data_IF_331661657683
#
_entry.id   IF_331661657683
#
_cell.length_a   1.000
_cell.length_b   1.000
_cell.length_c   1.000
_cell.angle_alpha   90.00
_cell.angle_beta   90.00
_cell.angle_gamma   90.00
#
_symmetry.space_group_name_H-M   'P 1'
#
loop_
_entity.id
_entity.type
_entity.pdbx_description
1 polymer ?
#
# COMPACT_ATOMS: atom_id res chain seq x y z
N UNK A 1 -28.90 22.85 7.08
CA UNK A 1 -27.43 22.84 6.57
C UNK A 1 -26.48 21.65 6.56
N UNK A 2 -26.71 21.01 5.12
CA UNK A 2 -25.71 20.42 4.86
C UNK A 2 -24.59 20.30 4.25
N UNK A 3 -23.23 20.28 5.31
CA UNK A 3 -21.93 20.64 4.65
C UNK A 3 -21.52 19.23 4.42
N UNK A 4 -21.56 18.64 3.43
CA UNK A 4 -20.88 18.05 2.05
C UNK A 4 -19.68 18.25 2.50
N UNK A 5 -18.69 17.22 3.34
CA UNK A 5 -17.73 17.55 3.43
C UNK A 5 -16.60 17.22 2.48
N UNK A 6 -15.68 17.76 1.85
CA UNK A 6 -14.94 17.49 0.57
C UNK A 6 -14.79 16.43 -0.27
N UNK A 7 -15.34 16.69 -1.58
CA UNK A 7 -15.40 16.11 -2.35
C UNK A 7 -14.52 14.88 -2.76
N UNK A 8 -13.01 15.61 -2.63
CA UNK A 8 -11.83 14.74 -3.22
C UNK A 8 -11.60 13.28 -2.45
N UNK A 9 -12.53 13.23 -1.42
CA UNK A 9 -11.73 12.23 -0.34
C UNK A 9 -12.86 11.02 -0.54
N UNK A 10 -14.12 11.42 -0.93
CA UNK A 10 -15.26 10.23 -1.28
C UNK A 10 -14.94 9.31 -2.10
N UNK A 11 -13.97 9.26 -3.21
CA UNK A 11 -13.75 7.94 -3.81
C UNK A 11 -12.32 7.28 -3.79
N UNK A 12 -11.89 7.97 -2.91
CA UNK A 12 -10.54 7.07 -2.47
C UNK A 12 -10.37 6.16 -1.44
N UNK A 13 -10.35 4.77 -1.74
CA UNK A 13 -10.13 3.58 -0.57
C UNK A 13 -9.50 4.04 0.65
N UNK A 14 -9.47 3.94 2.04
CA UNK A 14 -8.85 3.82 2.93
C UNK A 14 -8.36 2.91 3.35
N UNK A 15 -7.35 2.53 3.70
CA UNK A 15 -6.66 1.45 4.04
C UNK A 15 -7.36 0.03 5.07
N UNK A 16 -7.98 0.70 5.85
CA UNK A 16 -9.11 0.36 6.33
C UNK A 16 -10.60 -0.63 5.60
N UNK A 17 -10.43 0.29 4.59
CA UNK A 17 -11.64 -0.47 3.20
C UNK A 17 -11.01 -1.13 2.81
N UNK A 18 -9.42 -1.38 2.60
CA UNK A 18 -9.03 -2.53 1.45
C UNK A 18 -8.92 -3.86 2.53
N UNK A 19 -8.42 -3.57 3.51
CA UNK A 19 -8.80 -4.55 4.71
C UNK A 19 -10.05 -5.68 4.86
N UNK A 20 -11.64 -4.65 4.60
CA UNK A 20 -12.61 -5.30 4.33
C UNK A 20 -12.10 -6.17 2.93
N UNK A 21 -11.84 -4.99 2.04
CA UNK A 21 -12.16 -5.86 0.52
C UNK A 21 -11.50 -6.91 0.54
N UNK A 22 -10.15 -7.00 1.10
CA UNK A 22 -9.18 -8.35 0.72
C UNK A 22 -9.77 -9.62 2.25
N UNK A 23 -10.37 -9.01 3.23
CA UNK A 23 -10.45 -9.98 4.31
C UNK A 23 -9.28 -9.93 5.12
N UNK A 24 -8.47 -9.13 4.74
CA UNK A 24 -7.01 -9.14 5.72
C UNK A 24 -6.99 -7.74 6.63
N UNK A 25 -5.43 -7.90 7.46
CA UNK A 25 -5.42 -6.79 8.27
C UNK A 25 -3.97 -6.51 7.92
N UNK A 26 -3.57 -5.07 8.06
CA UNK A 26 -2.30 -4.77 8.21
C UNK A 26 -1.55 -5.34 8.97
N UNK A 27 -0.40 -5.78 8.57
CA UNK A 27 0.68 -6.28 8.85
C UNK A 27 1.63 -5.58 10.03
N UNK A 28 2.10 -4.17 10.07
CA UNK A 28 2.63 -3.06 10.64
C UNK A 28 1.79 -1.71 9.71
N UNK A 29 2.37 -0.70 10.54
CA UNK A 29 1.78 0.97 10.24
C UNK A 29 0.10 1.14 11.09
N UNK A 30 -0.19 0.44 11.41
CA UNK A 30 -2.03 0.81 12.03
C UNK A 30 -2.29 1.97 12.42
N UNK A 31 -1.33 3.13 12.94
CA UNK A 31 -1.34 4.02 12.77
C UNK A 31 -1.76 5.33 12.13
N UNK A 32 -1.35 4.23 10.64
CA UNK A 32 -2.14 5.22 9.28
C UNK A 32 -3.49 4.38 8.39
N UNK A 33 -3.72 3.50 9.16
CA UNK A 33 -5.44 2.72 8.90
C UNK A 33 -6.22 3.37 8.31
N UNK A 34 -6.52 4.72 8.23
CA UNK A 34 -8.01 5.84 8.12
C UNK A 34 -6.88 6.26 6.76
N UNK A 35 -5.59 6.17 6.43
CA UNK A 35 -5.10 6.91 5.20
C UNK A 35 -6.01 6.78 4.10
N UNK A 36 -6.08 7.57 3.13
CA UNK A 36 -6.71 7.64 1.69
C UNK A 36 -5.53 7.36 1.22
N UNK A 37 -5.88 6.93 -0.15
CA UNK A 37 -4.87 6.82 -1.25
C UNK A 37 -5.87 7.13 -2.77
N UNK A 38 -5.43 7.90 -3.78
CA UNK A 38 -6.15 7.76 -4.86
C UNK A 38 -5.58 6.67 -5.45
N UNK A 39 -6.41 6.67 -6.76
CA UNK A 39 -6.40 5.58 -8.00
C UNK A 39 -5.36 5.82 -8.77
N UNK A 40 -5.18 7.39 -8.82
CA UNK A 40 -4.02 8.06 -9.67
C UNK A 40 -2.61 7.86 -8.94
N UNK A 41 -2.69 7.53 -7.71
CA UNK A 41 -1.11 7.35 -6.90
C UNK A 41 -1.24 5.83 -6.51
N UNK A 42 -1.91 4.77 -7.32
CA UNK A 42 -1.98 3.14 -7.88
C UNK A 42 -0.67 3.14 -8.35
N UNK A 43 0.42 2.17 -7.78
CA UNK A 43 1.40 2.00 -8.14
C UNK A 43 2.19 0.14 -8.20
N UNK A 44 1.62 0.20 -9.30
CA UNK A 44 1.66 -1.64 -9.74
C UNK A 44 3.39 -1.83 -10.06
N UNK A 45 4.02 -2.43 -8.90
CA UNK A 45 5.19 -2.49 -9.39
C UNK A 45 6.11 -3.66 -9.69
N UNK A 46 6.44 -3.39 -10.84
CA UNK A 46 6.50 -4.67 -11.66
C UNK A 46 8.44 -4.54 -12.19
N UNK A 47 9.23 -3.33 -11.88
CA UNK A 47 10.47 -3.00 -12.39
C UNK A 47 11.57 -3.43 -11.49
N UNK A 48 12.44 -3.07 -11.61
CA UNK A 48 13.71 -3.63 -11.43
C UNK A 48 13.96 -2.57 -9.76
N UNK A 49 14.79 -2.84 -8.70
CA UNK A 49 14.77 -2.64 -7.44
C UNK A 49 15.14 -0.79 -7.56
N UNK A 50 15.84 -0.58 -8.59
CA UNK A 50 16.85 0.77 -8.54
C UNK A 50 15.45 1.84 -8.83
N UNK A 51 14.92 1.64 -10.07
CA UNK A 51 13.55 2.10 -10.39
C UNK A 51 12.38 2.25 -9.79
N UNK A 52 12.71 1.25 -8.69
CA UNK A 52 11.33 1.31 -7.62
C UNK A 52 12.15 2.15 -6.45
N UNK A 53 13.03 2.53 -6.33
CA UNK A 53 13.85 3.20 -5.28
C UNK A 53 14.00 4.62 -5.74
N UNK A 54 13.78 4.71 -6.77
CA UNK A 54 14.00 6.43 -7.80
C UNK A 54 12.13 6.55 -7.22
N UNK A 55 11.37 5.62 -7.76
CA UNK A 55 9.90 5.99 -7.80
C UNK A 55 9.87 6.07 -6.64
N UNK A 56 10.01 5.71 -5.28
CA UNK A 56 10.12 6.10 -4.00
C UNK A 56 10.44 7.54 -3.75
N UNK A 57 11.76 8.16 -4.64
CA UNK A 57 11.62 9.46 -3.73
C UNK A 57 11.24 10.57 -4.99
N UNK A 58 10.75 10.34 -6.39
CA UNK A 58 10.20 11.27 -7.38
C UNK A 58 8.86 11.44 -7.23
N UNK A 59 8.40 10.06 -7.09
CA UNK A 59 6.70 10.37 -7.10
C UNK A 59 5.63 11.03 -5.91
N UNK A 60 4.64 11.01 -6.12
CA UNK A 60 3.78 11.50 -4.95
C UNK A 60 4.43 10.88 -3.47
N UNK A 61 4.56 11.49 -2.50
CA UNK A 61 5.16 10.77 -1.31
C UNK A 61 3.88 9.84 -0.62
N UNK A 62 2.58 10.22 -1.40
CA UNK A 62 1.79 9.37 -0.81
C UNK A 62 1.10 8.75 -1.81
N UNK A 63 1.60 7.29 -2.26
CA UNK A 63 1.63 5.99 -3.39
C UNK A 63 1.11 5.10 -2.79
N UNK A 64 0.06 4.38 -3.17
CA UNK A 64 0.10 3.10 -2.73
C UNK A 64 0.49 2.02 -3.76
N UNK A 65 1.50 1.38 -3.31
CA UNK A 65 2.74 0.59 -3.99
C UNK A 65 2.02 -1.00 -4.15
N UNK A 66 1.80 -1.66 -5.07
CA UNK A 66 1.40 -2.83 -5.07
C UNK A 66 2.56 -3.69 -5.70
N UNK A 67 3.46 -5.04 -4.98
CA UNK A 67 4.35 -5.67 -4.96
C UNK A 67 3.85 -7.05 -5.16
N UNK A 68 4.05 -8.28 -5.81
CA UNK A 68 4.20 -9.55 -5.73
C UNK A 68 5.17 -9.84 -4.53
N UNK A 69 4.40 -11.17 -3.76
CA UNK A 69 4.97 -11.92 -2.95
C UNK A 69 6.57 -12.40 -2.82
N UNK A 70 7.06 -12.52 -3.91
CA UNK A 70 8.76 -13.16 -4.72
C UNK A 70 9.58 -12.22 -4.44
N UNK A 71 9.22 -10.80 -4.94
CA UNK A 71 9.93 -9.79 -4.84
C UNK A 71 10.48 -9.07 -3.84
N UNK A 72 10.91 -10.20 -2.41
CA UNK A 72 11.83 -9.52 -1.14
C UNK A 72 12.34 -8.83 -1.56
N UNK A 73 13.37 -7.93 -2.28
CA UNK A 73 14.46 -7.31 -2.72
C UNK A 73 13.77 -5.52 -2.98
N UNK A 74 12.26 -6.17 -3.19
CA UNK A 74 11.31 -4.92 -3.20
C UNK A 74 10.67 -4.42 -1.73
N UNK A 75 10.27 -5.27 -1.32
CA UNK A 75 9.78 -5.14 0.14
C UNK A 75 10.91 -4.61 1.32
N UNK A 76 12.20 -4.96 1.26
CA UNK A 76 13.37 -4.82 1.72
C UNK A 76 13.57 -3.52 1.49
N UNK A 77 13.49 -3.09 0.12
CA UNK A 77 14.12 -1.84 -0.30
C UNK A 77 12.73 -0.49 -0.06
N UNK A 78 11.67 -0.77 0.58
CA UNK A 78 10.58 -0.39 0.63
C UNK A 78 10.99 0.09 2.02
N UNK A 79 11.23 -0.92 2.64
CA UNK A 79 11.15 -0.96 4.00
C UNK A 79 12.73 -0.04 4.61
N UNK A 80 13.65 -0.44 3.98
CA UNK A 80 15.04 0.53 3.97
C UNK A 80 14.44 2.57 4.05
N UNK A 81 13.58 2.42 3.03
CA UNK A 81 13.78 3.90 2.20
C UNK A 81 12.80 4.46 3.28
N UNK A 82 11.84 3.60 4.17
CA UNK A 82 10.81 4.03 5.31
C UNK A 82 11.75 4.15 6.17
N UNK A 83 12.82 3.81 6.80
CA UNK A 83 13.32 4.05 7.90
C UNK A 83 14.30 5.13 7.66
N UNK A 84 14.76 5.13 6.51
CA UNK A 84 15.99 6.47 5.73
C UNK A 84 15.23 7.94 5.66
N UNK A 85 13.65 8.37 5.71
CA UNK A 85 13.52 9.35 5.35
C UNK A 85 13.03 9.69 6.71
N UNK A 86 12.47 8.86 7.85
CA UNK A 86 12.60 9.24 9.23
C UNK A 86 13.69 9.30 9.57
N UNK A 87 14.73 9.06 9.18
CA UNK A 87 16.04 10.02 9.67
C UNK A 87 16.75 11.08 9.38
N UNK A 88 16.30 11.53 8.16
CA UNK A 88 16.59 12.42 7.46
C UNK A 88 16.10 14.03 8.03
N UNK A 89 15.01 13.55 8.86
CA UNK A 89 13.87 14.67 8.46
C UNK A 89 13.55 15.26 7.28
N UNK A 90 13.25 14.49 6.37
CA UNK A 90 13.00 14.53 4.97
C UNK A 90 11.44 14.73 4.89
N UNK A 91 10.30 15.19 3.80
CA UNK A 91 9.09 15.45 4.06
C UNK A 91 8.73 13.84 4.57
N UNK A 92 7.36 14.03 4.93
CA UNK A 92 6.69 12.35 5.38
C UNK A 92 6.34 11.91 4.56
N UNK A 93 7.48 10.30 3.93
CA UNK A 93 7.18 9.41 3.73
C UNK A 93 5.59 8.58 3.45
N UNK A 94 4.54 8.90 3.05
CA UNK A 94 3.29 8.52 3.16
C UNK A 94 2.69 7.01 2.41
N UNK A 95 3.62 6.56 1.95
CA UNK A 95 3.66 5.55 1.29
C UNK A 95 3.05 4.04 2.24
N UNK A 96 2.36 3.50 1.23
CA UNK A 96 1.59 1.95 1.60
C UNK A 96 1.79 0.79 0.84
N UNK A 97 2.20 0.15 0.93
CA UNK A 97 2.35 -1.62 0.48
C UNK A 97 1.70 -2.50 0.63
N UNK A 98 1.08 -3.21 -0.57
CA UNK A 98 0.15 -4.04 -0.56
C UNK A 98 0.89 -5.60 -1.08
N UNK A 99 1.26 -6.10 -0.27
CA UNK A 99 2.25 -7.43 -0.71
C UNK A 99 1.28 -8.74 -1.33
N UNK A 100 1.21 -9.06 -2.40
CA UNK A 100 0.05 -9.97 -3.43
C UNK A 100 1.01 -11.27 -3.29
N UNK A 101 0.55 -11.91 -2.72
CA UNK A 101 0.75 -13.91 -2.82
C UNK A 101 -0.46 -14.65 -3.23
N UNK A 102 -0.27 -16.06 -3.17
CA UNK A 102 -1.48 -16.86 -3.13
C UNK A 102 -1.22 -18.05 -1.66
N UNK A 103 -1.65 -18.16 -0.62
CA UNK A 103 -1.24 -19.19 0.50
C UNK A 103 -0.62 -20.14 -0.08
N UNK A 104 -1.28 -21.15 -1.24
CA UNK A 104 -1.06 -22.23 -1.57
C UNK A 104 0.19 -22.15 -2.40
N UNK A 105 0.82 -20.96 -2.79
CA UNK A 105 1.95 -21.34 -3.70
C UNK A 105 3.14 -20.32 -3.79
N UNK A 106 2.77 -19.04 -3.01
CA UNK A 106 3.67 -18.29 -2.66
C UNK A 106 3.77 -17.41 -1.68
N UNK A 107 4.24 -17.45 -1.19
CA UNK A 107 3.79 -16.83 0.91
C UNK A 107 5.35 -15.60 1.08
N UNK A 108 4.96 -14.89 2.07
CA UNK A 108 5.77 -13.89 2.47
C UNK A 108 6.84 -15.00 3.22
N UNK A 109 8.28 -15.05 2.21
CA UNK A 109 9.15 -15.48 3.98
C UNK A 109 8.86 -15.29 5.43
N UNK A 110 9.48 -16.55 6.45
CA UNK A 110 9.24 -15.91 7.84
C UNK A 110 10.04 -14.62 8.29
N UNK A 111 11.20 -14.43 7.61
CA UNK A 111 12.43 -13.97 7.86
C UNK A 111 11.58 -12.14 7.13
N UNK A 112 11.13 -11.98 6.45
CA UNK A 112 10.72 -10.72 6.00
C UNK A 112 9.42 -10.58 6.49
N UNK A 113 8.63 -11.41 7.11
CA UNK A 113 7.43 -11.07 8.01
C UNK A 113 7.91 -10.94 9.25
N UNK A 114 8.68 -11.57 9.84
CA UNK A 114 9.18 -11.18 11.17
C UNK A 114 10.24 -9.93 11.15
N UNK A 115 10.99 -9.34 9.90
CA UNK A 115 11.10 -7.99 9.91
C UNK A 115 10.08 -6.88 9.44
N UNK A 116 9.02 -7.02 9.21
CA UNK A 116 7.70 -6.22 8.75
C UNK A 116 7.02 -6.07 10.53
N UNK A 117 7.41 -7.21 11.08
CA UNK A 117 6.75 -7.28 12.52
C UNK A 117 7.45 -6.18 13.60
N UNK A 118 8.60 -5.93 13.23
CA UNK A 118 9.11 -5.11 14.20
C UNK A 118 9.43 -3.32 12.92
N UNK A 119 8.80 -3.24 12.18
CA UNK A 119 8.84 -2.01 11.19
C UNK A 119 7.90 -1.13 11.64
N UNK A 120 8.47 -0.51 12.58
CA UNK A 120 7.15 1.01 13.23
C UNK A 120 6.86 2.04 11.78
N UNK A 121 5.68 2.04 12.11
CA UNK A 121 4.90 3.35 11.21
C UNK A 121 4.74 2.43 9.55
N UNK A 122 5.34 1.70 9.28
CA UNK A 122 4.95 1.81 7.53
C UNK A 122 3.83 0.68 7.18
N UNK A 123 2.83 1.68 6.55
CA UNK A 123 1.39 0.68 6.17
C UNK A 123 1.84 -0.28 5.36
N UNK A 124 2.22 -1.73 5.45
CA UNK A 124 2.18 -2.93 5.11
C UNK A 124 0.95 -3.74 5.44
N UNK A 125 0.17 -4.37 4.06
CA UNK A 125 -0.88 -5.26 4.11
C UNK A 125 -0.31 -6.41 3.17
N UNK A 126 -0.66 -7.50 3.59
CA UNK A 126 -0.46 -9.12 3.22
C UNK A 126 -1.79 -9.52 2.57
N UNK A 127 -2.01 -9.87 1.39
CA UNK A 127 -2.94 -10.28 0.50
C UNK A 127 -3.10 -11.02 -0.37
N UNK A 128 -3.90 -12.17 -0.16
CA UNK A 128 -3.51 -13.69 -0.71
C UNK A 128 -4.29 -13.98 -1.90
N UNK A 129 -4.13 -12.71 -2.73
CA UNK A 129 -4.74 -12.57 -4.39
C UNK A 129 -3.09 -12.27 -5.54
N UNK A 130 -3.53 -12.67 -7.03
CA UNK A 130 -2.32 -11.98 -7.67
C UNK A 130 -2.44 -10.78 -7.81
N UNK A 131 -1.49 -9.76 -7.92
CA UNK A 131 -1.41 -8.04 -8.32
C UNK A 131 -2.22 -7.50 -9.13
N UNK A 132 -2.86 -8.76 -10.05
CA UNK A 132 -3.67 -8.73 -10.86
C UNK A 132 -5.79 -8.48 -10.66
N UNK A 133 -5.40 -9.63 -9.82
CA UNK A 133 -6.95 -9.73 -9.02
C UNK A 133 -6.68 -8.39 -7.57
N UNK A 134 -5.92 -8.17 -7.09
CA UNK A 134 -5.89 -6.74 -6.18
C UNK A 134 -5.85 -6.02 -6.82
N UNK A 135 -5.45 -5.64 -7.78
CA UNK A 135 -5.60 -4.21 -8.55
C UNK A 135 -7.15 -3.72 -9.06
N UNK A 136 -7.18 -5.46 -10.00
CA UNK A 136 -8.95 -5.29 -10.63
C UNK A 136 -9.87 -4.98 -9.49
N UNK A 137 -9.87 -5.77 -8.27
CA UNK A 137 -10.83 -5.62 -7.01
C UNK A 137 -10.48 -4.17 -6.58
N UNK A 138 -9.38 -3.23 -6.44
CA UNK A 138 -9.36 -2.08 -5.97
C UNK A 138 -9.94 -0.99 -6.89
N UNK A 139 -9.52 -1.35 -8.40
CA UNK A 139 -10.38 -0.72 -9.42
C UNK A 139 -11.50 -0.87 -9.54
N UNK A 140 -12.54 -1.97 -9.16
CA UNK A 140 -13.72 -2.28 -9.10
C UNK A 140 -14.39 -1.51 -7.97
N UNK A 141 -13.81 -1.68 -6.64
CA UNK A 141 -14.70 -1.01 -5.08
C UNK A 141 -14.65 0.41 -5.63
N UNK A 142 -13.19 0.90 -6.43
CA UNK A 142 -13.71 2.36 -6.07
C UNK A 142 -14.33 3.41 -6.65
N UNK A 143 -14.99 2.80 -8.30
CA UNK A 143 -16.54 3.45 -8.27
C UNK A 143 -17.57 3.60 -7.94
N UNK A 144 -17.39 2.35 -7.07
CA UNK A 144 -18.69 1.80 -6.13
C UNK A 144 -18.81 2.95 -5.35
N UNK A 145 -17.67 3.54 -4.99
CA UNK A 145 -18.10 4.86 -3.86
C UNK A 145 -18.40 6.14 -4.43
N UNK A 146 -18.27 6.18 -6.04
CA UNK A 146 -18.28 7.52 -6.60
C UNK A 146 -19.96 7.21 -7.72
N UNK A 147 -20.82 6.21 -6.96
CA UNK A 147 -21.84 5.91 -8.00
C UNK A 147 -22.81 6.42 -6.58
N UNK A 148 -23.03 7.59 -6.11
CA UNK A 148 -24.54 8.10 -6.35
C UNK A 148 -24.64 9.46 -6.07
N UNK A 149 -24.88 10.44 -7.59
CA UNK A 149 -25.89 11.50 -7.84
C UNK A 149 -24.81 12.59 -7.93
#
# INVERSE_FOLDING_TARGET
LGCVPDRPYLGCPALADLEKLFRTELVCGHVHRFRHYTIDDLNLVTTSLSRFLENLREKNPRTLYVAHVTRDDLILGFMAEYQRTRRENEPPFEGALIICGRKTKYQLSTEVKDMLSCLDGAPVMVVELSTHQAMQKIHAFTPKLNIDD
#
